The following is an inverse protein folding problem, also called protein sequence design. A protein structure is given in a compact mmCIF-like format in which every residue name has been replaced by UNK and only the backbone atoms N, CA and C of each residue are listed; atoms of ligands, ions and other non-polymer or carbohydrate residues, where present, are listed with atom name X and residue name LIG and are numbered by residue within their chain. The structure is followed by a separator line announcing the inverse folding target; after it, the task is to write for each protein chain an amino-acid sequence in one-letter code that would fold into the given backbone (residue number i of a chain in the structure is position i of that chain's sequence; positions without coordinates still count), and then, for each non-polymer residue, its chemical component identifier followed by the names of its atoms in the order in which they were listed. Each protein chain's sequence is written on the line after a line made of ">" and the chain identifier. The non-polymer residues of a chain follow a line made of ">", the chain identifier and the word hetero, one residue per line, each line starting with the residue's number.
data_IF_988733808228
#
_entry.id   IF_988733808228
#
_cell.length_a   1.000
_cell.length_b   1.000
_cell.length_c   1.000
_cell.angle_alpha   90.00
_cell.angle_beta   90.00
_cell.angle_gamma   90.00
#
_symmetry.space_group_name_H-M   'P 1'
#
loop_
_entity.id
_entity.type
_entity.pdbx_description
1 polymer ?
#
# COMPACT_ATOMS: atom_id res chain seq x y z
N UNK A 1 -15.83 -10.32 18.78
CA UNK A 1 -14.19 -9.82 18.19
C UNK A 1 -12.98 -9.03 18.62
N UNK A 2 -12.66 -9.41 19.43
CA UNK A 2 -11.44 -8.21 20.11
C UNK A 2 -10.26 -8.41 18.70
N UNK A 3 -11.04 -6.96 17.78
CA UNK A 3 -10.11 -6.94 16.36
C UNK A 3 -9.28 -6.08 17.32
N UNK A 4 -7.64 -7.17 16.79
CA UNK A 4 -6.18 -6.00 17.47
C UNK A 4 -6.69 -4.86 16.40
N UNK A 5 -5.77 -3.81 16.72
CA UNK A 5 -5.91 -2.66 16.41
C UNK A 5 -4.32 -2.98 15.42
N UNK A 6 -4.67 -3.18 14.00
CA UNK A 6 -3.86 -3.54 13.44
C UNK A 6 -2.71 -2.02 12.87
N UNK A 7 -1.70 -2.60 13.66
CA UNK A 7 -0.41 -1.05 13.44
C UNK A 7 -0.62 -0.26 11.99
N UNK A 8 -0.85 1.08 12.69
CA UNK A 8 -1.04 1.99 11.82
C UNK A 8 -0.43 1.95 10.22
N UNK A 9 0.94 1.32 10.55
CA UNK A 9 2.15 1.28 9.50
C UNK A 9 1.64 0.22 8.66
N UNK A 10 0.90 -1.18 9.11
CA UNK A 10 0.77 -2.22 8.26
C UNK A 10 -0.80 -1.62 7.88
N UNK A 11 -1.34 -0.68 7.89
CA UNK A 11 -2.62 -0.24 7.78
C UNK A 11 -1.91 0.73 6.27
N UNK A 12 -0.97 0.88 6.54
CA UNK A 12 -0.47 2.70 5.37
C UNK A 12 0.14 1.81 4.21
N UNK A 13 0.89 0.39 4.88
CA UNK A 13 1.59 -0.44 3.64
C UNK A 13 -0.21 -1.10 2.80
N UNK A 14 -0.85 -1.71 3.49
CA UNK A 14 -1.98 -2.69 2.93
C UNK A 14 -2.50 -1.22 1.36
N UNK A 15 -2.98 -0.48 2.38
CA UNK A 15 -3.25 0.86 1.60
C UNK A 15 -2.64 1.26 0.31
N UNK A 16 -1.10 1.63 0.52
CA UNK A 16 -0.09 1.33 -0.89
C UNK A 16 -0.46 0.42 -2.05
N UNK A 17 -0.14 -0.93 -1.30
CA UNK A 17 -0.43 -1.69 -2.19
C UNK A 17 -2.13 -1.63 -3.21
N UNK A 18 -3.09 -1.63 -2.13
CA UNK A 18 -4.04 -1.51 -2.95
C UNK A 18 -3.99 -0.26 -4.61
N UNK A 19 -3.56 1.25 -3.74
CA UNK A 19 -3.65 1.80 -4.62
C UNK A 19 -2.68 1.54 -5.81
N UNK A 20 -1.38 0.44 -5.60
CA UNK A 20 -0.59 0.16 -6.85
C UNK A 20 -1.04 -0.76 -7.97
N UNK A 21 -2.24 -1.58 -6.81
CA UNK A 21 -2.74 -2.41 -7.77
C UNK A 21 -3.79 -1.97 -8.58
N UNK A 22 -4.47 -0.48 -7.94
CA UNK A 22 -5.62 -0.18 -9.04
C UNK A 22 -5.05 0.92 -9.83
N UNK A 23 -3.54 0.98 -10.27
CA UNK A 23 -2.89 1.98 -11.08
C UNK A 23 -3.34 3.23 -10.72
N UNK A 24 -2.75 3.41 -9.58
CA UNK A 24 -3.02 5.05 -9.32
C UNK A 24 -1.55 5.50 -8.56
N UNK A 25 -1.13 6.61 -8.84
CA UNK A 25 0.04 7.34 -9.00
C UNK A 25 0.57 7.20 -7.47
N UNK A 26 1.59 7.18 -7.95
CA UNK A 26 2.62 7.35 -6.08
C UNK A 26 2.22 8.85 -5.70
N UNK A 27 2.02 9.66 -5.96
CA UNK A 27 1.63 11.15 -5.17
C UNK A 27 0.56 11.30 -4.71
N UNK A 28 -0.35 10.17 -4.73
CA UNK A 28 -1.77 10.22 -4.37
C UNK A 28 -1.74 9.47 -2.71
N UNK A 29 -0.49 9.42 -2.31
CA UNK A 29 -0.35 9.24 -0.71
C UNK A 29 -0.71 10.11 -0.21
N UNK A 30 -1.89 9.72 1.03
CA UNK A 30 -2.24 10.70 1.47
C UNK A 30 -1.76 11.04 3.09
N UNK A 31 -0.57 10.45 3.17
CA UNK A 31 -0.08 10.37 4.44
C UNK A 31 1.31 11.36 4.01
N UNK A 32 1.38 12.39 5.61
CA UNK A 32 2.35 13.31 5.38
C UNK A 32 3.43 13.00 6.31
N UNK A 33 3.21 11.69 7.67
CA UNK A 33 3.99 11.18 8.51
C UNK A 33 5.17 10.24 7.91
N UNK A 34 6.24 10.85 7.68
CA UNK A 34 7.73 9.58 7.30
C UNK A 34 7.18 7.98 7.20
N UNK A 35 6.96 7.46 8.85
CA UNK A 35 7.02 6.57 8.54
C UNK A 35 5.80 5.78 8.12
N UNK A 36 4.32 6.55 8.12
CA UNK A 36 3.32 5.93 7.45
C UNK A 36 3.59 6.40 5.66
N UNK A 37 4.39 7.11 5.50
CA UNK A 37 4.87 7.70 3.59
C UNK A 37 5.46 6.03 3.25
N UNK A 38 6.35 5.94 3.98
CA UNK A 38 7.53 5.06 3.92
C UNK A 38 6.51 3.65 3.57
N UNK A 39 6.20 3.51 4.74
CA UNK A 39 5.21 1.86 4.31
C UNK A 39 4.22 2.07 3.55
N UNK A 40 3.43 2.87 3.08
CA UNK A 40 2.69 2.99 2.09
C UNK A 40 3.57 2.82 0.50
N UNK A 41 4.15 3.66 0.35
CA UNK A 41 5.32 4.00 -0.88
C UNK A 41 5.96 2.06 -1.11
N UNK A 42 5.65 1.52 0.04
CA UNK A 42 7.00 0.35 -0.01
C UNK A 42 5.41 -0.57 -0.73
N UNK A 43 4.43 -0.99 0.18
CA UNK A 43 3.32 -1.41 -0.80
C UNK A 43 2.51 -1.29 -2.03
N UNK A 44 2.70 0.36 -2.46
CA UNK A 44 2.68 0.75 -3.56
C UNK A 44 4.00 -0.24 -4.82
N UNK A 45 5.20 0.00 -4.22
CA UNK A 45 5.97 -0.89 -5.05
C UNK A 45 5.62 -2.06 -5.24
N UNK A 46 5.52 -3.01 -3.91
CA UNK A 46 5.08 -4.32 -4.10
C UNK A 46 4.03 -4.52 -5.28
N UNK A 47 2.86 -3.96 -5.17
CA UNK A 47 1.99 -4.16 -6.11
C UNK A 47 1.97 -3.75 -7.71
N UNK A 48 2.73 -2.59 -8.00
CA UNK A 48 3.11 -2.30 -9.12
C UNK A 48 4.25 -3.60 -9.76
N UNK A 49 4.85 -3.67 -9.06
CA UNK A 49 5.82 -5.19 -9.47
C UNK A 49 5.22 -6.35 -9.50
N UNK A 50 3.58 -6.48 -8.56
CA UNK A 50 2.94 -7.69 -9.15
C UNK A 50 1.90 -7.59 -10.06
N UNK A 51 1.33 -6.44 -10.87
CA UNK A 51 1.12 -6.20 -11.70
C UNK A 51 1.90 -6.05 -13.40
N UNK A 52 3.00 -5.57 -12.73
CA UNK A 52 3.68 -5.33 -14.17
C UNK A 52 4.29 -6.79 -14.36
N UNK A 53 4.33 -8.22 -13.42
CA UNK A 53 5.31 -9.46 -13.46
C UNK A 53 3.62 -10.26 -13.78
N UNK A 54 2.82 -9.46 -13.99
CA UNK A 54 1.09 -9.99 -14.45
C UNK A 54 0.57 -11.23 -13.10
N UNK A 55 1.49 -10.32 -11.78
CA UNK A 55 0.11 -11.54 -11.33
C UNK A 55 -1.34 -10.68 -10.71
N UNK A 56 -2.10 -10.49 -11.67
CA UNK A 56 -3.31 -10.22 -11.15
C UNK A 56 -4.19 -11.41 -10.46
N UNK A 57 -3.94 -11.49 -9.26
CA UNK A 57 -5.24 -11.72 -8.53
C UNK A 57 -6.29 -11.66 -8.59
N UNK A 58 -6.63 -12.22 -9.40
CA UNK A 58 -8.33 -12.46 -9.74
C UNK A 58 -8.76 -12.88 -8.35
#
# INVERSE_FOLDING_TARGET
>A
MKRQKRDKLTRAHAKGYHAGISGRAKENCPFQAFDARSQWLGGWREAVEDRSLGYSVR
#
